data_IF_829918053004
#
_entry.id   IF_829918053004
#
_cell.length_a   1.000
_cell.length_b   1.000
_cell.length_c   1.000
_cell.angle_alpha   90.00
_cell.angle_beta   90.00
_cell.angle_gamma   90.00
#
_symmetry.space_group_name_H-M   'P 1'
#
loop_
_entity.id
_entity.type
_entity.pdbx_description
1 polymer ?
#
# COMPACT_ATOMS: atom_id res chain seq x y z
N UNK A 1 5.60 14.52 -6.21
CA UNK A 1 5.43 12.40 -5.84
C UNK A 1 4.44 12.51 -7.03
N UNK A 2 5.37 11.20 -8.09
CA UNK A 2 4.45 10.49 -8.43
C UNK A 2 3.77 9.26 -8.57
N UNK A 3 2.71 9.10 -8.09
CA UNK A 3 1.95 7.13 -8.18
C UNK A 3 1.96 7.00 -9.50
N UNK A 4 2.26 5.43 -9.41
CA UNK A 4 2.30 4.24 -10.27
C UNK A 4 1.42 3.26 -9.69
N UNK A 5 0.41 3.08 -10.15
CA UNK A 5 -0.70 1.99 -10.01
C UNK A 5 0.04 0.72 -10.72
N UNK A 6 0.21 -0.59 -10.26
CA UNK A 6 0.11 -1.42 -10.81
C UNK A 6 -1.28 -1.92 -10.59
N UNK A 7 -1.96 -2.94 -11.62
CA UNK A 7 -3.08 -3.65 -11.48
C UNK A 7 -3.13 -4.49 -10.72
N UNK A 8 -4.26 -5.10 -9.83
CA UNK A 8 -4.85 -5.96 -8.87
C UNK A 8 -5.01 -7.29 -9.76
N UNK A 9 -4.38 -8.47 -9.12
CA UNK A 9 -5.26 -9.43 -9.00
C UNK A 9 -5.38 -10.02 -7.58
N UNK A 10 -6.56 -10.58 -7.67
CA UNK A 10 -7.19 -11.38 -6.27
C UNK A 10 -6.89 -10.31 -5.15
N UNK A 11 -7.27 -9.15 -4.56
CA UNK A 11 -6.70 -8.48 -3.52
C UNK A 11 -5.32 -7.98 -3.47
N UNK A 12 -4.81 -8.14 -4.58
CA UNK A 12 -3.37 -7.42 -4.61
C UNK A 12 -3.37 -6.43 -5.34
N UNK A 13 -3.18 -5.07 -5.46
CA UNK A 13 -2.85 -3.74 -6.09
C UNK A 13 -1.53 -3.62 -5.73
N UNK A 14 -0.09 -3.36 -6.92
CA UNK A 14 1.09 -3.39 -6.49
C UNK A 14 0.82 -1.77 -6.81
N UNK A 15 1.87 -0.75 -6.06
CA UNK A 15 2.06 0.25 -6.01
C UNK A 15 3.20 0.69 -6.58
N UNK A 16 3.80 1.55 -7.10
CA UNK A 16 5.30 2.21 -7.32
C UNK A 16 4.47 3.74 -7.01
N UNK A 17 5.59 4.14 -5.55
CA UNK A 17 5.41 5.42 -5.42
C UNK A 17 6.75 5.93 -5.34
N UNK A 18 7.14 6.95 -6.11
CA UNK A 18 8.06 7.74 -6.64
C UNK A 18 8.32 9.36 -5.75
N UNK A 19 8.85 9.22 -4.60
CA UNK A 19 9.09 10.69 -3.95
C UNK A 19 10.13 11.20 -4.52
N UNK A 20 9.96 12.70 -4.84
CA UNK A 20 11.22 13.67 -5.10
C UNK A 20 11.46 14.37 -3.79
N UNK A 21 12.29 14.33 -3.55
CA UNK A 21 12.34 15.23 -2.37
C UNK A 21 13.54 17.07 -3.06
N UNK A 22 13.45 17.89 -1.74
CA UNK A 22 14.50 18.97 -2.47
C UNK A 22 15.57 18.92 -1.46
N UNK A 23 16.26 19.27 -1.79
CA UNK A 23 17.81 18.94 -1.59
C UNK A 23 17.95 20.71 -0.50
N UNK A 24 18.77 20.79 0.66
CA UNK A 24 18.94 21.85 1.32
C UNK A 24 19.95 22.56 2.02
N UNK A 25 20.67 23.40 1.96
CA UNK A 25 22.07 23.66 2.50
C UNK A 25 21.77 23.16 4.03
N UNK A 26 22.78 22.56 4.59
CA UNK A 26 23.13 21.71 6.04
C UNK A 26 22.58 22.84 6.89
N UNK A 27 22.96 24.29 6.71
CA UNK A 27 22.14 25.41 7.57
C UNK A 27 21.02 25.77 7.68
N UNK A 28 20.70 25.26 6.80
CA UNK A 28 18.98 25.44 6.43
C UNK A 28 18.19 23.84 6.51
N UNK A 29 18.06 23.04 6.79
CA UNK A 29 17.85 21.86 6.75
C UNK A 29 16.49 21.98 6.15
N UNK A 30 15.34 22.84 7.39
CA UNK A 30 14.06 23.19 6.71
C UNK A 30 13.63 23.25 5.79
N UNK A 31 14.23 23.91 5.11
CA UNK A 31 14.29 24.14 3.58
C UNK A 31 13.83 23.51 2.44
N UNK A 32 14.70 21.94 2.86
CA UNK A 32 14.95 20.96 2.01
C UNK A 32 13.41 20.08 2.48
N UNK A 33 13.28 19.05 1.19
CA UNK A 33 12.25 18.37 1.55
C UNK A 33 12.48 16.92 1.29
N UNK A 34 12.71 15.63 2.47
CA UNK A 34 12.92 14.78 2.92
C UNK A 34 11.57 13.94 1.73
N UNK A 35 12.06 13.23 0.77
CA UNK A 35 11.67 12.21 -0.03
C UNK A 35 11.02 10.66 0.62
N UNK A 36 11.77 10.51 1.84
CA UNK A 36 11.19 9.72 2.08
C UNK A 36 10.25 9.56 2.91
N UNK A 37 9.81 10.89 3.26
CA UNK A 37 9.21 11.14 4.73
C UNK A 37 7.27 11.38 3.70
N UNK A 38 7.73 12.17 2.70
CA UNK A 38 6.42 11.83 1.60
C UNK A 38 6.27 10.44 0.59
N UNK A 39 7.03 9.76 0.85
CA UNK A 39 6.86 8.40 0.69
C UNK A 39 6.30 7.40 1.89
N UNK A 40 6.53 7.38 2.44
CA UNK A 40 6.39 6.91 4.58
C UNK A 40 4.58 7.09 4.11
N UNK A 41 4.45 8.54 3.98
CA UNK A 41 3.24 9.07 4.47
C UNK A 41 1.70 8.69 3.33
N UNK A 42 2.42 8.55 1.61
CA UNK A 42 2.17 7.87 1.25
C UNK A 42 1.39 6.14 1.10
N UNK A 43 2.34 5.62 1.80
CA UNK A 43 2.50 4.10 1.52
C UNK A 43 1.22 4.33 3.26
N UNK A 44 1.58 4.93 4.13
CA UNK A 44 0.77 4.74 4.73
C UNK A 44 -1.02 5.11 5.24
N UNK A 45 -1.60 6.41 4.00
CA UNK A 45 -2.46 6.37 3.33
C UNK A 45 -2.90 5.59 2.13
N UNK A 46 -2.30 4.84 1.57
CA UNK A 46 -2.80 3.97 0.62
C UNK A 46 -3.29 2.56 1.19
N UNK A 47 -2.19 2.06 2.52
CA UNK A 47 -2.89 0.51 3.69
C UNK A 47 -3.87 0.81 3.82
N UNK A 48 -3.93 2.06 4.36
CA UNK A 48 -5.43 2.66 5.10
C UNK A 48 -6.49 2.62 4.29
N UNK A 49 -6.59 3.17 3.17
CA UNK A 49 -7.46 3.18 2.15
C UNK A 49 -7.81 1.71 1.58
N UNK A 50 -7.01 1.11 1.32
CA UNK A 50 -7.08 -0.52 0.61
C UNK A 50 -7.77 -1.17 1.56
N UNK A 51 -7.54 -0.89 2.85
CA UNK A 51 -8.02 -1.85 3.87
C UNK A 51 -9.76 -1.69 3.98
N UNK A 52 -9.93 -0.48 4.17
CA UNK A 52 -11.18 0.22 3.54
C UNK A 52 -12.23 -0.21 2.16
N UNK A 53 -11.48 0.19 1.79
CA UNK A 53 -11.91 -0.34 0.20
C UNK A 53 -12.55 -1.86 -0.14
N UNK A 54 -11.55 -2.16 0.31
CA UNK A 54 -11.80 -4.14 0.50
C UNK A 54 -12.86 -4.59 1.21
N UNK A 55 -13.41 -3.40 2.23
CA UNK A 55 -14.46 -3.46 2.83
C UNK A 55 -15.85 -3.16 1.89
N UNK A 56 -15.92 -2.67 1.44
CA UNK A 56 -16.82 -2.42 0.27
C UNK A 56 -17.85 -3.24 -0.59
N UNK A 57 -17.15 -4.58 -0.44
CA UNK A 57 -18.29 -5.86 -1.06
C UNK A 57 -19.03 -6.41 0.14
N UNK A 58 -18.67 -5.56 1.60
CA UNK A 58 -19.67 -6.26 2.86
C UNK A 58 -20.41 -4.81 3.20
N UNK A 59 -21.94 -5.05 3.52
CA UNK A 59 -23.14 -4.05 3.92
C UNK A 59 -22.52 -4.11 5.25
N UNK A 60 -21.69 -3.18 5.75
CA UNK A 60 -21.84 -2.60 6.77
C UNK A 60 -22.54 -0.70 7.06
N UNK A 61 -22.87 -1.05 8.63
CA UNK A 61 -23.74 0.41 8.90
C UNK A 61 -23.26 1.55 8.41
N UNK A 62 -22.13 1.56 9.18
CA UNK A 62 -20.68 3.11 9.15
C UNK A 62 -19.45 2.29 9.22
N UNK A 63 -18.71 3.78 8.52
CA UNK A 63 -17.53 3.73 8.61
C UNK A 63 -16.81 3.38 9.89
N UNK A 64 -17.37 4.47 10.98
CA UNK A 64 -17.13 4.31 12.35
C UNK A 64 -17.48 3.19 13.10
N UNK A 65 -17.77 2.26 12.59
CA UNK A 65 -17.68 0.73 12.75
C UNK A 65 -16.57 0.06 12.98
N UNK A 66 -15.87 0.12 11.61
CA UNK A 66 -14.67 -0.06 11.13
C UNK A 66 -13.41 -0.25 12.11
N UNK A 67 -12.85 -1.33 12.86
CA UNK A 67 -11.60 -1.35 13.58
C UNK A 67 -10.38 -1.87 13.12
N UNK A 68 -9.76 -1.22 12.67
CA UNK A 68 -8.28 -1.83 12.42
C UNK A 68 -7.31 -2.34 13.24
N UNK A 69 -6.31 -3.71 12.49
CA UNK A 69 -5.60 -4.20 13.29
C UNK A 69 -4.46 -3.78 11.91
N UNK A 70 -3.18 -2.93 12.87
CA UNK A 70 -2.10 -2.58 12.16
C UNK A 70 -0.41 -3.40 12.17
N UNK A 71 -0.16 -3.69 11.40
CA UNK A 71 1.39 -4.64 11.74
C UNK A 71 2.25 -3.57 10.96
N UNK A 72 3.16 -2.75 11.87
CA UNK A 72 4.53 -1.83 12.01
C UNK A 72 5.48 -2.70 11.98
N UNK A 73 6.47 -3.03 10.08
CA UNK A 73 7.65 -3.16 10.13
C UNK A 73 8.46 -2.75 9.28
N UNK A 74 9.78 -3.05 10.27
CA UNK A 74 10.84 -1.97 9.86
C UNK A 74 11.93 -2.71 10.15
N UNK A 75 13.37 -2.46 9.68
CA UNK A 75 14.58 -3.06 9.64
C UNK A 75 15.22 -1.39 10.86
N UNK A 76 14.73 -1.76 12.31
CA UNK A 76 14.91 -0.62 13.29
C UNK A 76 16.40 -0.84 13.46
N UNK A 77 16.82 0.87 13.35
CA UNK A 77 18.55 1.26 13.87
C UNK A 77 18.69 1.21 12.25
N UNK A 78 18.41 0.84 11.16
CA UNK A 78 18.56 0.86 9.93
C UNK A 78 18.51 2.58 9.21
N UNK A 79 19.76 3.16 8.91
CA UNK A 79 19.63 4.46 8.24
C UNK A 79 19.01 4.75 7.67
N UNK A 80 17.87 5.78 7.98
CA UNK A 80 16.80 6.50 7.53
C UNK A 80 15.29 5.74 7.75
N UNK A 81 15.36 4.45 8.33
CA UNK A 81 13.88 3.68 8.35
C UNK A 81 13.13 4.12 9.53
N UNK A 82 13.70 4.67 10.89
CA UNK A 82 13.30 4.98 12.44
C UNK A 82 12.27 6.30 11.90
N UNK A 83 12.93 7.51 11.05
CA UNK A 83 12.23 8.43 10.69
C UNK A 83 11.03 8.27 10.26
N UNK A 84 11.32 7.29 9.47
CA UNK A 84 10.25 6.85 7.97
C UNK A 84 9.18 6.11 9.48
N UNK A 85 9.51 5.41 10.25
CA UNK A 85 8.41 4.46 11.12
C UNK A 85 7.51 5.27 11.37
N UNK A 86 8.35 6.29 12.40
CA UNK A 86 7.57 7.38 13.28
C UNK A 86 6.49 8.16 12.30
N UNK A 87 6.75 8.46 10.85
CA UNK A 87 5.83 9.42 10.56
C UNK A 87 4.82 8.64 9.72
N UNK A 88 4.87 7.80 9.30
CA UNK A 88 3.98 6.41 8.83
C UNK A 88 3.02 6.42 10.11
N UNK A 89 3.23 5.89 11.45
CA UNK A 89 2.66 5.77 12.54
C UNK A 89 2.07 7.53 13.21
N UNK A 90 2.85 8.42 12.65
CA UNK A 90 1.73 9.58 13.10
C UNK A 90 0.69 9.97 12.28
N UNK A 91 0.60 9.64 11.29
CA UNK A 91 0.31 10.19 9.55
C UNK A 91 -1.13 9.11 10.13
N UNK A 92 -1.01 7.66 10.32
CA UNK A 92 -2.22 6.80 10.27
C UNK A 92 -3.09 7.16 11.97
N UNK A 93 -1.90 7.25 13.08
CA UNK A 93 -2.93 7.03 14.51
C UNK A 93 -3.01 9.03 14.27
N UNK A 94 -2.64 9.86 14.40
CA UNK A 94 -2.76 11.20 14.26
C UNK A 94 -3.83 12.07 12.93
N UNK A 95 -3.92 11.05 12.31
CA UNK A 95 -4.31 12.34 11.27
C UNK A 95 -5.54 11.70 10.27
N UNK A 96 -5.21 10.18 9.95
CA UNK A 96 -6.20 9.37 8.86
C UNK A 96 -7.39 8.82 10.22
N UNK A 97 -6.63 7.96 11.47
CA UNK A 97 -7.84 7.40 11.77
C UNK A 97 -8.61 8.28 12.46
N UNK A 98 -8.19 9.71 13.12
CA UNK A 98 -8.92 10.48 13.56
C UNK A 98 -10.27 10.95 12.50
N UNK A 99 -9.46 10.95 11.28
CA UNK A 99 -10.34 11.97 10.32
C UNK A 99 -11.38 11.32 9.60
N UNK A 100 -10.87 10.03 9.84
CA UNK A 100 -12.42 8.50 9.57
C UNK A 100 -13.33 8.45 10.51
N UNK A 101 -13.19 8.43 11.69
CA UNK A 101 -13.77 7.98 12.44
C UNK A 101 -13.67 6.93 13.15
N UNK A 102 -12.57 6.36 12.48
CA UNK A 102 -11.75 4.91 13.07
C UNK A 102 -10.62 4.97 13.74
N UNK A 103 -10.57 3.38 14.75
CA UNK A 103 -9.63 3.42 15.11
C UNK A 103 -8.72 1.83 15.44
N UNK A 104 -7.61 2.14 15.40
CA UNK A 104 -6.77 0.82 15.34
C UNK A 104 -6.66 0.12 17.20
N UNK A 105 -7.48 -0.72 17.69
CA UNK A 105 -7.38 -1.19 18.74
C UNK A 105 -6.86 -2.27 19.19
N UNK A 106 -5.69 -2.89 17.94
CA UNK A 106 -4.70 -4.10 18.27
C UNK A 106 -4.05 -3.84 17.26
N UNK A 107 -2.83 -3.90 17.18
CA UNK A 107 -1.59 -4.26 16.31
C UNK A 107 -0.53 -4.82 16.80
N UNK A 108 0.69 -4.72 16.13
CA UNK A 108 2.36 -5.51 16.39
C UNK A 108 2.77 -4.80 15.81
N UNK A 109 4.20 -4.79 16.11
CA UNK A 109 5.61 -4.20 15.13
C UNK A 109 6.35 -5.63 15.04
N UNK A 110 7.46 -5.50 14.08
CA UNK A 110 8.05 -6.57 13.50
C UNK A 110 9.56 -5.54 12.82
N UNK A 111 10.17 -5.35 14.22
CA UNK A 111 11.55 -4.38 14.06
C UNK A 111 12.98 -4.96 13.28
N UNK A 112 12.67 -5.99 13.28
CA UNK A 112 14.03 -7.03 13.16
C UNK A 112 13.79 -7.20 11.78
N UNK A 113 13.69 -6.32 10.57
CA UNK A 113 12.72 -6.48 8.86
C UNK A 113 14.43 -6.69 8.43
N UNK A 114 15.62 -7.26 9.20
CA UNK A 114 16.65 -7.76 8.47
C UNK A 114 17.39 -9.18 8.58
N UNK A 115 18.14 -9.78 7.41
CA UNK A 115 18.49 -11.19 7.57
C UNK A 115 19.95 -10.94 7.15
N UNK A 116 20.86 -11.42 7.97
CA UNK A 116 22.18 -11.56 7.34
C UNK A 116 22.56 -13.44 7.52
N UNK A 117 23.82 -13.71 6.33
CA UNK A 117 23.95 -14.65 6.03
C UNK A 117 25.46 -14.72 5.93
N UNK A 118 26.05 -16.29 5.93
CA UNK A 118 27.18 -15.75 5.49
C UNK A 118 27.67 -16.98 4.08
N UNK A 119 27.93 -17.02 2.99
CA UNK A 119 28.17 -17.32 1.69
C UNK A 119 29.31 -17.09 1.40
N UNK A 120 30.26 -18.41 1.23
CA UNK A 120 31.67 -18.52 0.53
C UNK A 120 32.64 -17.48 1.28
N UNK A 121 32.22 -17.12 2.61
CA UNK A 121 32.68 -17.06 3.26
C UNK A 121 32.84 -15.38 3.27
N UNK A 122 31.66 -14.69 2.42
CA UNK A 122 31.04 -13.26 2.45
C UNK A 122 30.15 -13.27 3.64
N UNK A 123 29.90 -12.30 4.07
CA UNK A 123 28.79 -11.53 4.70
C UNK A 123 27.72 -11.02 3.74
N UNK A 124 26.71 -11.73 3.61
CA UNK A 124 25.32 -11.08 2.57
C UNK A 124 24.29 -10.34 3.80
N UNK A 125 23.82 -9.45 3.38
CA UNK A 125 22.08 -9.34 4.19
C UNK A 125 21.33 -8.85 3.40
N UNK A 126 20.51 -9.08 3.41
CA UNK A 126 18.97 -8.34 3.20
C UNK A 126 17.85 -7.63 4.30
N UNK A 127 17.42 -6.38 3.93
CA UNK A 127 16.88 -5.11 4.69
C UNK A 127 15.76 -5.15 3.97
N UNK A 128 14.66 -5.90 4.40
CA UNK A 128 12.85 -5.40 4.23
C UNK A 128 12.88 -4.02 3.92
N UNK A 129 12.17 -3.39 3.14
CA UNK A 129 11.81 -1.80 3.37
C UNK A 129 11.12 -1.63 4.71
N UNK A 130 10.42 -0.76 4.37
CA UNK A 130 9.20 0.11 5.72
C UNK A 130 8.03 -0.43 5.25
N UNK A 131 7.56 -1.05 5.67
CA UNK A 131 6.02 -1.49 5.25
C UNK A 131 5.02 -1.56 6.54
N UNK A 132 3.95 -1.66 5.49
CA UNK A 132 2.67 -1.33 6.55
C UNK A 132 1.37 -2.18 6.19
N UNK A 133 0.95 -3.78 6.94
CA UNK A 133 0.23 -3.99 7.09
C UNK A 133 -1.26 -4.05 7.74
N UNK A 134 -2.45 -3.58 6.86
CA UNK A 134 -3.52 -2.93 7.71
C UNK A 134 -4.87 -4.18 7.20
N UNK A 135 -5.39 -5.00 8.19
CA UNK A 135 -6.47 -5.53 8.12
C UNK A 135 -7.70 -4.59 9.04
N UNK A 136 -8.88 -4.08 8.13
CA UNK A 136 -9.85 -3.94 8.94
C UNK A 136 -11.27 -5.19 8.92
N UNK A 137 -11.66 -4.71 9.83
CA UNK A 137 -12.48 -5.45 10.03
C UNK A 137 -14.28 -4.61 10.85
N UNK A 138 -15.15 -4.95 10.21
CA UNK A 138 -16.12 -4.55 10.67
C UNK A 138 -17.49 -5.20 10.80
N UNK A 139 -18.53 -5.09 11.72
CA UNK A 139 -19.92 -5.93 11.68
C UNK A 139 -20.79 -5.88 10.76
N UNK A 140 -21.23 -7.45 9.88
CA UNK A 140 -22.08 -6.99 8.53
C UNK A 140 -23.36 -6.99 9.16
N UNK A 141 -24.27 -6.13 8.17
CA UNK A 141 -25.96 -6.05 8.80
C UNK A 141 -26.43 -7.57 8.55
N UNK A 142 -26.00 -8.13 6.86
CA UNK A 142 -26.69 -9.08 6.62
C UNK A 142 -25.23 -9.83 5.89
N UNK A 143 -25.35 -10.85 6.47
CA UNK A 143 -24.10 -11.51 5.57
C UNK A 143 -24.04 -12.16 4.07
N UNK A 144 -25.75 -12.72 4.21
CA UNK A 144 -26.06 -12.99 2.42
C UNK A 144 -25.85 -11.81 1.79
N UNK A 145 -26.11 -11.00 1.60
CA UNK A 145 -25.40 -9.44 0.89
C UNK A 145 -23.85 -9.41 1.08
N UNK A 146 -23.29 -9.62 1.03
CA UNK A 146 -21.85 -10.23 0.51
C UNK A 146 -21.40 -9.71 -1.03
N UNK A 147 -20.73 -9.34 -1.50
CA UNK A 147 -20.28 -9.21 -2.94
C UNK A 147 -19.46 -10.50 -2.35
N UNK A 148 -19.77 -11.23 -4.11
CA UNK A 148 -18.50 -11.63 -4.32
C UNK A 148 -17.39 -11.71 -6.01
N UNK A 149 -17.09 -12.25 -6.10
CA UNK A 149 -16.48 -12.23 -7.47
C UNK A 149 -16.85 -12.54 -8.12
N UNK A 150 -18.21 -13.19 -7.85
CA UNK A 150 -19.38 -13.86 -9.28
C UNK A 150 -20.43 -12.76 -9.83
N UNK A 151 -20.32 -12.45 -11.08
CA UNK A 151 -21.02 -11.81 -11.26
C UNK A 151 -23.08 -11.86 -10.91
N UNK A 152 -23.45 -11.50 -10.09
CA UNK A 152 -24.71 -11.72 -10.11
C UNK A 152 -26.06 -11.75 -11.58
N UNK A 153 -26.28 -12.65 -11.22
CA UNK A 153 -27.23 -12.89 -12.95
C UNK A 153 -28.59 -12.77 -12.46
N UNK A 154 -29.29 -12.70 -11.24
CA UNK A 154 -30.54 -12.87 -10.46
C UNK A 154 -30.82 -11.18 -10.27
N UNK A 155 -29.89 -10.59 -10.34
CA UNK A 155 -30.17 -9.16 -9.46
C UNK A 155 -30.83 -8.32 -10.72
N UNK A 156 -31.53 -8.75 -11.74
CA UNK A 156 -31.61 -7.72 -13.05
C UNK A 156 -30.32 -6.95 -13.66
N UNK A 157 -30.96 -5.79 -14.49
CA UNK A 157 -29.45 -4.69 -15.03
C UNK A 157 -28.74 -4.83 -14.06
N UNK A 158 -27.66 -5.08 -14.05
CA UNK A 158 -26.28 -4.82 -13.47
C UNK A 158 -25.07 -4.06 -14.37
N UNK A 159 -24.45 -2.76 -13.15
CA UNK A 159 -23.38 -2.05 -14.13
C UNK A 159 -22.22 -2.53 -13.25
N UNK A 160 -20.84 -3.06 -14.24
CA UNK A 160 -19.74 -2.81 -13.59
C UNK A 160 -19.37 -1.66 -13.73
N UNK A 161 -18.23 -0.93 -12.25
CA UNK A 161 -18.10 0.32 -12.82
C UNK A 161 -16.55 0.30 -12.41
N UNK A 162 -15.62 0.79 -13.51
CA UNK A 162 -14.23 1.31 -13.58
C UNK A 162 -13.95 2.23 -12.54
N UNK A 163 -13.24 2.37 -11.48
CA UNK A 163 -12.72 3.53 -11.08
C UNK A 163 -11.15 3.61 -11.45
N UNK A 164 -10.71 4.44 -12.49
CA UNK A 164 -9.26 4.46 -12.96
C UNK A 164 -8.78 5.79 -11.95
N UNK A 165 -7.75 5.18 -11.19
CA UNK A 165 -6.83 5.81 -10.39
C UNK A 165 -5.42 6.03 -11.25
N UNK A 166 -5.84 5.50 -12.19
CA UNK A 166 -4.29 5.36 -13.30
C UNK A 166 -4.27 6.67 -14.29
N UNK A 167 -5.59 7.21 -14.30
CA UNK A 167 -5.49 8.30 -15.14
C UNK A 167 -4.89 7.93 -16.83
N UNK A 168 -5.56 7.00 -17.05
CA UNK A 168 -5.64 6.27 -18.62
C UNK A 168 -4.69 6.15 -18.41
N UNK A 169 -3.14 5.40 -17.72
CA UNK A 169 -2.00 5.06 -17.42
C UNK A 169 -1.94 3.13 -16.87
N UNK A 170 -2.18 2.60 -17.62
CA UNK A 170 -2.10 1.31 -17.68
C UNK A 170 -0.87 0.32 -17.48
N UNK A 171 0.07 0.69 -15.94
CA UNK A 171 1.28 0.76 -15.95
C UNK A 171 0.96 -0.55 -15.15
N UNK A 172 1.74 -1.94 -15.39
CA UNK A 172 1.89 -3.28 -14.79
C UNK A 172 2.97 -3.64 -13.60
N UNK A 173 3.83 -2.49 -13.68
CA UNK A 173 5.23 -2.61 -12.82
C UNK A 173 5.21 -3.40 -11.48
N UNK A 174 5.85 -4.21 -10.93
CA UNK A 174 5.18 -4.71 -9.67
C UNK A 174 4.09 -5.76 -9.76
N UNK A 175 3.27 -5.92 -10.68
CA UNK A 175 2.08 -6.54 -10.45
C UNK A 175 2.59 -8.29 -10.60
N UNK A 176 1.49 -9.20 -10.05
CA UNK A 176 1.31 -10.33 -9.98
C UNK A 176 1.81 -11.12 -11.93
N UNK A 177 0.88 -10.29 -12.87
CA UNK A 177 0.87 -10.60 -14.07
C UNK A 177 2.69 -10.05 -14.77
N UNK A 178 3.09 -9.09 -14.26
CA UNK A 178 4.85 -9.16 -14.31
C UNK A 178 5.72 -10.17 -14.00
N UNK A 179 5.36 -10.06 -12.36
CA UNK A 179 6.10 -11.73 -12.10
C UNK A 179 6.07 -12.95 -12.90
N UNK A 180 4.95 -12.99 -13.13
CA UNK A 180 5.05 -14.38 -13.93
C UNK A 180 5.92 -14.36 -15.33
N UNK A 181 5.79 -12.64 -15.72
CA UNK A 181 6.98 -13.08 -16.88
C UNK A 181 8.32 -12.23 -16.63
N UNK A 182 8.87 -11.93 -15.12
CA UNK A 182 9.98 -12.33 -14.62
C UNK A 182 10.18 -10.93 -15.33
N UNK A 183 9.28 -9.54 -15.52
CA UNK A 183 9.09 -8.48 -15.66
C UNK A 183 8.75 -7.48 -14.28
N UNK A 184 9.27 -7.72 -13.33
CA UNK A 184 9.43 -6.83 -12.37
C UNK A 184 9.90 -6.00 -12.31
N UNK A 185 9.68 -4.36 -11.80
CA UNK A 185 9.65 -2.78 -11.44
C UNK A 185 9.51 -2.61 -13.22
N UNK A 186 9.62 -3.06 -14.64
CA UNK A 186 9.74 -2.89 -15.51
C UNK A 186 8.45 -2.00 -15.79
N UNK A 187 8.79 -0.25 -16.03
CA UNK A 187 7.85 0.71 -16.21
C UNK A 187 6.72 0.17 -17.57
N UNK A 188 7.39 -0.64 -18.40
CA UNK A 188 6.86 -0.87 -19.57
C UNK A 188 6.17 -2.09 -19.89
N UNK A 189 5.44 -2.88 -19.14
CA UNK A 189 5.36 -3.79 -19.16
C UNK A 189 4.39 -4.72 -20.25
N UNK A 190 3.24 -3.67 -20.48
CA UNK A 190 2.11 -3.52 -21.43
C UNK A 190 3.05 -3.19 -23.08
N UNK A 191 3.67 -2.37 -23.13
CA UNK A 191 4.52 -2.31 -24.57
C UNK A 191 5.46 -3.64 -25.27
N UNK A 192 5.76 -4.89 -23.88
CA UNK A 192 5.89 -5.68 -24.06
C UNK A 192 4.88 -6.86 -25.14
N UNK A 193 3.67 -6.58 -24.27
CA UNK A 193 2.63 -7.25 -24.62
C UNK A 193 2.11 -6.72 -25.85
N UNK A 194 1.97 -5.63 -26.50
CA UNK A 194 1.49 -5.32 -27.29
C UNK A 194 2.45 -4.96 -28.74
N UNK A 195 2.68 -6.26 -29.57
CA UNK A 195 3.30 -5.65 -30.69
C UNK A 195 3.03 -4.27 -31.29
N UNK A 196 3.77 -3.09 -31.68
CA UNK A 196 3.85 -2.10 -32.01
C UNK A 196 3.41 -2.25 -33.36
N UNK A 197 2.17 -1.70 -33.61
CA UNK A 197 1.42 -1.00 -34.91
C UNK A 197 2.37 -0.55 -36.01
#
# INVERSE_FOLDING_TARGET
TSLRLGTAQKGRAGLVVEARGRSAHSSRPELGENAVYRMTEAIARLAVAESITNLASAPIRALSDVKLSANWMAPAGHPGEDPGLYDMVRTVGMELCPALGIAIPVGKDSMSMRTVWDEDGKKKSVTAPLSLIVSAFAPVTDARRVLTPELRKDAGPTRLLLVDLGKGKDRLGASALAQVHNAIGDKTFLQLLMPTA
#
